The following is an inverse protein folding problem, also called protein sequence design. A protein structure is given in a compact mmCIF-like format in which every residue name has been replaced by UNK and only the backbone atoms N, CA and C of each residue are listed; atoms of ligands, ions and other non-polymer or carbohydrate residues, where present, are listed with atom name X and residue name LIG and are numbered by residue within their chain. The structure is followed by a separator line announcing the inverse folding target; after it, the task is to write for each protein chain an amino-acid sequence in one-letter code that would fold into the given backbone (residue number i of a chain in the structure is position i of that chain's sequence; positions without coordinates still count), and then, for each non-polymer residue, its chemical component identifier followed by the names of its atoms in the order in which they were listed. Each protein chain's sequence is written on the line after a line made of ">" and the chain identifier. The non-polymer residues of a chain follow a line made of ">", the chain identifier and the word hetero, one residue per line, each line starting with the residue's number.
data_IF_424352483661
#
_entry.id   IF_424352483661
#
_cell.length_a   1.000
_cell.length_b   1.000
_cell.length_c   1.000
_cell.angle_alpha   90.00
_cell.angle_beta   90.00
_cell.angle_gamma   90.00
#
_symmetry.space_group_name_H-M   'P 1'
#
loop_
_entity.id
_entity.type
_entity.pdbx_description
1 polymer ?
#
# COMPACT_ATOMS: atom_id res chain seq x y z
N UNK A 1 9.19 6.16 1.44
CA UNK A 1 9.36 5.49 0.33
C UNK A 1 9.66 5.29 -0.81
N UNK A 2 9.67 6.81 -1.53
CA UNK A 2 9.93 6.75 -2.84
C UNK A 2 10.94 6.76 -3.58
N UNK A 3 12.30 6.76 -2.88
CA UNK A 3 13.83 6.61 -2.90
C UNK A 3 14.22 5.86 -2.07
N UNK A 4 13.39 4.71 -1.91
CA UNK A 4 14.35 3.72 -0.65
C UNK A 4 13.80 2.44 -0.95
N UNK A 5 12.11 1.93 -1.11
CA UNK A 5 11.57 1.02 -1.37
C UNK A 5 12.68 0.51 -2.73
N UNK A 6 12.45 -0.86 -2.95
CA UNK A 6 13.74 -1.54 -3.80
C UNK A 6 14.62 -0.71 -4.53
N UNK A 7 15.39 0.02 -3.75
CA UNK A 7 16.71 0.62 -3.85
C UNK A 7 17.69 0.33 -2.38
N UNK A 8 17.03 0.46 -0.80
CA UNK A 8 17.72 -0.15 -0.11
C UNK A 8 17.20 -0.53 0.96
N UNK A 9 17.67 -1.82 1.95
CA UNK A 9 16.90 -2.57 2.69
C UNK A 9 16.21 -1.62 3.53
N UNK A 10 14.97 -1.82 3.90
CA UNK A 10 14.24 -1.46 4.75
C UNK A 10 13.13 -2.25 5.90
N UNK A 11 13.61 -1.91 6.92
CA UNK A 11 12.71 -3.05 7.94
C UNK A 11 11.72 -1.84 8.61
N UNK A 12 10.70 -1.93 8.52
CA UNK A 12 9.77 -0.58 9.23
C UNK A 12 9.17 -0.90 10.62
N UNK A 13 9.14 -1.80 11.00
CA UNK A 13 8.88 -2.69 12.45
C UNK A 13 9.76 -2.60 12.96
N UNK A 14 10.94 -3.08 12.54
CA UNK A 14 12.37 -2.99 13.45
C UNK A 14 12.90 -1.43 13.66
N UNK A 15 12.16 -0.43 12.98
CA UNK A 15 12.54 0.99 13.02
C UNK A 15 11.25 1.75 13.92
N UNK A 16 10.41 0.69 14.38
CA UNK A 16 9.05 1.21 15.26
C UNK A 16 8.73 2.43 14.31
N UNK A 17 8.30 2.43 13.14
CA UNK A 17 8.14 3.11 12.19
C UNK A 17 6.16 3.55 12.06
N UNK A 18 5.83 4.41 13.02
CA UNK A 18 4.38 4.20 12.88
C UNK A 18 3.29 4.08 11.31
N UNK A 19 3.97 4.81 10.07
CA UNK A 19 3.23 4.89 9.21
C UNK A 19 4.55 5.64 8.05
N UNK A 20 4.51 5.01 6.77
CA UNK A 20 5.01 5.05 5.86
C UNK A 20 4.44 5.23 4.31
N UNK A 21 4.87 5.91 3.76
CA UNK A 21 4.10 6.10 1.89
C UNK A 21 5.11 5.92 1.47
N UNK A 22 5.05 4.98 0.12
CA UNK A 22 5.85 5.05 -1.20
C UNK A 22 5.60 4.95 -2.71
N UNK A 23 6.08 5.01 -3.59
CA UNK A 23 5.83 5.18 -4.97
C UNK A 23 6.49 3.72 -5.22
N UNK A 24 5.52 3.20 -6.25
CA UNK A 24 5.92 1.69 -6.65
C UNK A 24 6.36 2.18 -8.52
N UNK A 25 6.13 3.33 -9.06
CA UNK A 25 6.90 3.42 -10.02
C UNK A 25 8.11 3.90 -10.61
N UNK A 26 9.01 4.07 -9.70
CA UNK A 26 10.37 3.82 -9.61
C UNK A 26 11.15 3.02 -9.56
N UNK A 27 12.31 2.56 -8.11
CA UNK A 27 12.74 1.71 -8.12
C UNK A 27 12.09 0.51 -8.26
N UNK A 28 10.61 0.35 -7.76
CA UNK A 28 9.57 -0.86 -8.29
C UNK A 28 9.29 -1.46 -9.33
N UNK A 29 9.42 -0.56 -10.55
CA UNK A 29 9.76 -0.51 -11.67
C UNK A 29 8.00 -1.01 -12.16
N UNK A 30 7.13 -0.30 -11.39
CA UNK A 30 5.58 -0.46 -11.47
C UNK A 30 4.85 -0.14 -12.77
N UNK A 31 5.66 0.94 -13.54
CA UNK A 31 5.33 1.34 -14.72
C UNK A 31 4.58 2.40 -14.57
N UNK A 32 4.79 3.83 -15.88
CA UNK A 32 4.26 4.94 -15.59
C UNK A 32 2.79 5.59 -14.84
N UNK A 33 3.04 5.73 -13.00
CA UNK A 33 2.20 6.38 -12.73
C UNK A 33 1.17 5.29 -11.93
N UNK A 34 2.38 4.29 -11.72
CA UNK A 34 1.82 2.98 -10.77
C UNK A 34 1.56 3.20 -9.44
N UNK A 35 0.31 2.58 -8.91
CA UNK A 35 -0.50 3.18 -8.05
C UNK A 35 0.88 3.25 -6.47
N UNK A 36 0.63 4.36 -5.83
CA UNK A 36 1.35 4.34 -4.74
C UNK A 36 1.03 3.04 -3.18
N UNK A 37 1.88 2.93 -2.40
CA UNK A 37 1.23 2.09 -1.31
C UNK A 37 1.54 3.14 -0.18
N UNK A 38 0.49 2.48 1.14
CA UNK A 38 0.70 2.91 2.42
C UNK A 38 0.77 2.30 3.08
N UNK A 39 1.94 1.99 4.28
CA UNK A 39 2.09 1.23 5.60
C UNK A 39 1.52 2.18 7.18
N UNK A 40 0.74 0.94 7.76
CA UNK A 40 0.68 1.49 9.08
C UNK A 40 0.81 0.31 9.75
N UNK A 41 1.50 0.74 11.04
CA UNK A 41 2.07 -0.45 12.32
C UNK A 41 0.65 -0.96 12.60
N UNK A 42 0.49 -2.45 12.67
CA UNK A 42 -0.80 -2.87 13.17
C UNK A 42 -0.96 -2.67 14.09
N UNK A 43 0.16 -2.07 15.32
CA UNK A 43 -0.46 -1.50 16.66
C UNK A 43 -1.48 -0.46 16.68
N UNK A 44 -1.22 0.36 15.35
CA UNK A 44 -2.41 1.00 15.15
C UNK A 44 -3.91 0.71 14.80
N UNK A 45 -3.63 -0.46 13.60
CA UNK A 45 -5.28 -0.81 13.22
C UNK A 45 -6.53 -1.08 14.06
N UNK A 46 -6.49 -1.35 15.13
CA UNK A 46 -7.40 -0.77 16.04
C UNK A 46 -8.08 0.38 15.60
N UNK A 47 -7.28 1.39 16.40
CA UNK A 47 -7.92 2.65 16.35
C UNK A 47 -7.81 3.83 15.26
N UNK A 48 -6.73 3.45 14.29
CA UNK A 48 -6.84 4.25 12.99
C UNK A 48 -7.57 5.07 12.35
N UNK A 49 -7.44 5.83 12.21
CA UNK A 49 -8.29 6.64 10.96
C UNK A 49 -7.84 7.75 10.06
N UNK A 50 -8.36 8.01 9.05
CA UNK A 50 -8.06 9.01 7.82
C UNK A 50 -9.25 9.44 7.25
N UNK A 51 -9.32 10.74 6.66
CA UNK A 51 -10.44 11.73 6.24
C UNK A 51 -11.12 11.20 4.99
N UNK A 52 -10.62 10.47 3.70
CA UNK A 52 -10.87 10.08 2.86
C UNK A 52 -11.58 8.31 2.93
N UNK A 53 -12.38 8.52 3.38
CA UNK A 53 -13.53 7.26 3.92
C UNK A 53 -14.23 6.94 2.42
N UNK A 54 -13.81 6.61 1.66
CA UNK A 54 -13.93 6.15 0.64
C UNK A 54 -14.86 4.54 0.11
N UNK A 55 -15.45 4.02 -0.13
CA UNK A 55 -16.50 2.87 -0.93
C UNK A 55 -15.36 1.46 -0.05
N UNK A 56 -14.44 1.37 -1.06
CA UNK A 56 -13.60 0.62 -1.10
C UNK A 56 -12.70 0.28 0.59
N UNK A 57 -12.62 1.22 1.11
CA UNK A 57 -12.17 1.10 2.63
C UNK A 57 -13.57 1.05 3.44
N UNK A 58 -14.85 0.60 2.82
CA UNK A 58 -15.75 0.48 3.60
C UNK A 58 -15.81 -1.37 4.36
N UNK A 59 -16.38 -1.60 5.40
CA UNK A 59 -16.47 -2.91 5.63
C UNK A 59 -17.33 -3.87 5.03
N UNK A 60 -18.56 -3.28 4.09
CA UNK A 60 -19.52 -3.65 3.27
C UNK A 60 -19.56 -3.13 2.29
N UNK A 61 -18.48 -2.99 1.15
CA UNK A 61 -18.78 -2.19 -0.12
C UNK A 61 -19.78 -2.18 -0.83
N UNK A 62 -20.69 -3.62 -0.70
CA UNK A 62 -21.76 -3.61 -1.56
C UNK A 62 -22.83 -4.24 -0.85
N UNK A 63 -22.81 -3.89 0.25
CA UNK A 63 -24.21 -3.42 1.04
C UNK A 63 -25.20 -1.95 0.79
N UNK A 64 -23.98 -1.12 0.10
CA UNK A 64 -24.76 0.54 -0.24
C UNK A 64 -25.30 1.16 0.99
N UNK A 65 -24.68 0.59 2.26
CA UNK A 65 -25.35 1.23 3.51
C UNK A 65 -24.98 2.89 3.53
N UNK A 66 -25.75 3.84 4.15
CA UNK A 66 -26.09 5.02 4.11
C UNK A 66 -24.59 5.62 4.60
N UNK A 67 -24.91 5.11 5.68
CA UNK A 67 -23.52 5.20 7.13
C UNK A 67 -22.19 4.46 6.60
N UNK A 68 -21.19 5.08 6.81
CA UNK A 68 -19.92 4.58 6.48
C UNK A 68 -18.96 3.92 7.70
N UNK A 69 -19.15 1.89 8.08
CA UNK A 69 -18.38 1.63 8.79
C UNK A 69 -16.69 1.64 8.10
N UNK A 70 -15.49 1.34 8.72
CA UNK A 70 -14.19 1.03 8.17
C UNK A 70 -14.26 -0.13 8.04
N UNK A 71 -13.30 -0.50 7.21
CA UNK A 71 -13.10 -2.03 6.92
C UNK A 71 -11.90 -2.13 8.08
N UNK A 72 -11.32 -3.37 8.42
CA UNK A 72 -10.33 -3.71 9.66
C UNK A 72 -9.14 -3.31 8.70
N UNK A 73 -8.46 -3.01 10.10
CA UNK A 73 -6.82 -2.84 9.88
C UNK A 73 -6.79 -2.00 8.73
N UNK A 74 -5.27 -2.42 7.90
CA UNK A 74 -5.03 -1.57 6.71
C UNK A 74 -5.75 -1.46 5.94
N UNK A 75 -7.01 -2.19 5.67
CA UNK A 75 -8.21 -1.72 4.60
C UNK A 75 -8.92 -0.32 4.41
N UNK A 76 -8.73 -0.49 5.65
CA UNK A 76 -9.95 1.48 5.57
C UNK A 76 -8.74 2.70 5.03
N UNK A 77 -7.45 2.21 4.71
CA UNK A 77 -7.08 3.02 4.41
C UNK A 77 -7.45 3.25 2.62
N UNK A 78 -8.05 2.19 1.67
CA UNK A 78 -8.71 2.04 0.40
C UNK A 78 -9.06 3.34 -0.08
N UNK A 79 -9.70 3.87 -0.73
CA UNK A 79 -11.26 4.79 -1.05
C UNK A 79 -11.80 4.69 -2.49
N UNK A 80 -11.40 4.83 -3.44
CA UNK A 80 -12.00 4.58 -4.63
C UNK A 80 -11.54 3.14 -5.68
N UNK A 81 -12.24 3.04 -6.12
CA UNK A 81 -11.99 1.69 -7.51
C UNK A 81 -10.63 2.05 -8.01
N UNK A 82 -9.73 0.89 -8.03
CA UNK A 82 -8.04 0.82 -8.10
C UNK A 82 -8.02 1.18 -9.54
N UNK A 83 -6.76 1.79 -10.06
CA UNK A 83 -6.42 1.27 -11.82
C UNK A 83 -6.31 -0.17 -12.09
N UNK A 84 -7.27 -0.94 -12.22
CA UNK A 84 -6.60 -2.30 -12.40
C UNK A 84 -5.60 -2.59 -13.39
N UNK A 85 -5.62 -1.81 -14.31
CA UNK A 85 -4.50 -2.13 -15.43
C UNK A 85 -3.18 -2.13 -15.01
N UNK A 86 -2.88 -1.08 -14.57
CA UNK A 86 -1.53 -0.28 -14.01
C UNK A 86 -1.22 -1.36 -12.73
N UNK A 87 -2.39 -2.12 -11.64
CA UNK A 87 -2.43 -2.80 -9.98
C UNK A 87 -1.84 -3.86 -11.37
N UNK A 88 -2.13 -4.51 -12.26
CA UNK A 88 -1.56 -5.46 -12.86
C UNK A 88 -0.32 -5.84 -13.49
N UNK A 89 0.18 -4.42 -13.99
CA UNK A 89 1.56 -4.17 -14.93
C UNK A 89 2.80 -4.19 -13.48
N UNK A 90 2.17 -3.60 -11.87
CA UNK A 90 2.65 -3.60 -10.93
C UNK A 90 3.07 -4.92 -10.00
N UNK A 91 1.80 -5.44 -10.62
CA UNK A 91 2.23 -7.08 -9.81
C UNK A 91 3.14 -7.98 -11.21
N UNK A 92 3.53 -7.66 -12.02
CA UNK A 92 4.73 -8.52 -12.82
C UNK A 92 5.91 -8.01 -12.68
N UNK A 93 6.02 -7.10 -11.90
CA UNK A 93 7.37 -6.33 -11.37
C UNK A 93 7.77 -6.77 -10.38
N UNK A 94 6.54 -7.09 -9.21
CA UNK A 94 6.90 -7.29 -8.15
C UNK A 94 7.17 -8.87 -8.06
N UNK A 95 6.68 -9.55 -8.96
CA UNK A 95 7.17 -10.73 -8.91
C UNK A 95 8.24 -11.24 -9.03
N UNK A 96 8.73 -9.97 -9.95
CA UNK A 96 10.47 -10.35 -10.40
C UNK A 96 11.69 -9.74 -8.83
N UNK A 97 10.94 -8.73 -8.39
CA UNK A 97 10.89 -8.38 -6.97
C UNK A 97 11.28 -9.62 -6.05
N UNK A 98 10.32 -10.76 -5.61
CA UNK A 98 10.45 -11.55 -4.92
C UNK A 98 11.59 -12.80 -5.20
N UNK A 99 12.07 -12.69 -6.75
CA UNK A 99 13.13 -13.24 -6.73
C UNK A 99 14.70 -12.46 -6.57
N UNK A 100 14.42 -11.45 -6.42
CA UNK A 100 15.73 -10.10 -6.01
C UNK A 100 16.59 -10.51 -4.61
N UNK A 101 17.83 -10.92 -4.48
CA UNK A 101 18.15 -10.58 -3.53
C UNK A 101 18.53 -9.06 -2.95
N UNK A 102 18.18 -8.32 -2.11
CA UNK A 102 18.05 -7.06 -1.69
C UNK A 102 19.68 -6.78 -1.01
N UNK A 103 20.19 -8.09 -0.55
CA UNK A 103 21.90 -7.52 -0.71
C UNK A 103 22.48 -7.69 -1.82
N UNK A 104 22.27 -7.93 -3.06
CA UNK A 104 22.68 -8.31 -4.05
C UNK A 104 22.49 -6.51 -5.09
N UNK A 105 21.33 -5.94 -4.80
CA UNK A 105 20.94 -4.54 -5.31
C UNK A 105 21.75 -3.69 -4.67
N UNK A 106 22.33 -4.00 -3.55
CA UNK A 106 23.32 -2.80 -2.79
C UNK A 106 24.55 -3.28 -2.80
#
# INVERSE_FOLDING_TARGET
>A
LCHTAGAVPVDLDGSNADFAIGCTYKYLNGGPGAPAFIYAATRHHGDISQPLSGWWGHARPFAFEQGYAAGSGIRRFLCGTQPVLSMRALKGSLDLWDEVDMTAVR
#
